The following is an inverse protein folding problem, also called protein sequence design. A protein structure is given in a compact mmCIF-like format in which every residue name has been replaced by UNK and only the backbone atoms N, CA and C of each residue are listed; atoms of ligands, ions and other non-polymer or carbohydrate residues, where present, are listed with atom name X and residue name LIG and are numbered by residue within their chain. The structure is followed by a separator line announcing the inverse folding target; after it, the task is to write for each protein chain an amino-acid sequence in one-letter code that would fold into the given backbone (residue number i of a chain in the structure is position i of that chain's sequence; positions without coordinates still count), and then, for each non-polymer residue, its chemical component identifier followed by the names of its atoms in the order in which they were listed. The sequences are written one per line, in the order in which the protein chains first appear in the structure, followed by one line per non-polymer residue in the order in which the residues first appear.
data_IF_325131155343
#
_entry.id   IF_325131155343
#
_cell.length_a   1.000
_cell.length_b   1.000
_cell.length_c   1.000
_cell.angle_alpha   90.00
_cell.angle_beta   90.00
_cell.angle_gamma   90.00
#
_symmetry.space_group_name_H-M   'P 1'
#
loop_
_entity.id
_entity.type
_entity.pdbx_description
1 polymer ?
#
# COMPACT_ATOMS: atom_id res chain seq x y z
N UNK A 1 14.28 -18.82 78.68
CA UNK A 1 15.43 -19.03 78.24
C UNK A 1 15.88 -19.77 76.86
N UNK A 2 16.85 -18.69 76.51
CA UNK A 2 17.70 -18.68 75.52
C UNK A 2 18.14 -19.74 73.84
N UNK A 3 18.04 -18.63 73.31
CA UNK A 3 19.32 -18.53 72.43
C UNK A 3 20.10 -19.86 71.37
N UNK A 4 19.93 -19.97 70.52
CA UNK A 4 21.13 -19.88 69.25
C UNK A 4 20.78 -20.27 68.16
N UNK A 5 20.85 -19.74 66.90
CA UNK A 5 22.04 -19.05 66.61
C UNK A 5 22.82 -19.54 65.27
N UNK A 6 22.60 -19.61 63.98
CA UNK A 6 23.62 -19.75 62.63
C UNK A 6 24.51 -20.57 62.40
N UNK A 7 23.87 -20.81 61.38
CA UNK A 7 25.22 -20.43 60.00
C UNK A 7 24.95 -20.80 58.86
N UNK A 8 25.62 -20.05 57.90
CA UNK A 8 25.73 -19.44 56.68
C UNK A 8 26.64 -20.81 55.49
N UNK A 9 26.57 -20.74 54.22
CA UNK A 9 27.27 -20.79 53.26
C UNK A 9 28.02 -22.43 52.94
N UNK A 10 28.20 -22.97 51.63
CA UNK A 10 28.62 -22.88 50.79
C UNK A 10 28.41 -23.11 49.62
N UNK A 11 28.73 -22.67 48.53
CA UNK A 11 29.28 -22.49 47.39
C UNK A 11 29.48 -23.60 46.16
N UNK A 12 28.46 -24.16 45.36
CA UNK A 12 29.28 -24.64 44.00
C UNK A 12 28.46 -24.90 43.09
N UNK A 13 28.21 -23.89 41.88
CA UNK A 13 28.97 -24.30 40.41
C UNK A 13 27.48 -25.30 39.89
N UNK A 14 26.75 -24.56 38.86
CA UNK A 14 27.33 -25.24 37.43
C UNK A 14 26.13 -26.39 36.71
N UNK A 15 24.31 -25.96 36.21
CA UNK A 15 24.71 -26.00 34.79
C UNK A 15 23.48 -24.81 34.68
N UNK A 16 23.76 -23.76 33.77
CA UNK A 16 22.88 -23.10 32.94
C UNK A 16 22.96 -23.32 31.57
N UNK A 17 22.09 -24.33 30.97
CA UNK A 17 21.82 -24.64 29.37
C UNK A 17 21.53 -23.09 28.80
N UNK A 18 22.01 -23.06 27.99
CA UNK A 18 21.85 -21.88 26.93
C UNK A 18 21.35 -22.09 25.46
N UNK A 19 20.63 -21.08 24.54
CA UNK A 19 19.76 -21.26 23.69
C UNK A 19 18.46 -21.36 23.90
N UNK A 20 17.65 -20.57 22.63
CA UNK A 20 17.92 -19.97 21.18
C UNK A 20 16.96 -18.73 21.54
N UNK A 21 16.98 -17.60 20.72
CA UNK A 21 16.52 -16.22 20.61
C UNK A 21 15.55 -16.90 19.49
N UNK A 22 14.18 -17.01 20.01
CA UNK A 22 12.91 -16.89 19.32
C UNK A 22 12.90 -16.44 17.90
N UNK A 23 13.31 -17.09 16.67
CA UNK A 23 13.29 -16.43 14.96
C UNK A 23 11.77 -16.69 15.50
N UNK A 24 11.73 -15.82 14.07
CA UNK A 24 10.23 -14.99 14.38
C UNK A 24 8.70 -15.95 14.42
N UNK A 25 8.02 -15.63 15.40
CA UNK A 25 6.87 -16.35 15.18
C UNK A 25 6.35 -16.04 13.95
N UNK A 26 5.66 -17.30 12.88
CA UNK A 26 5.10 -17.78 11.70
C UNK A 26 3.68 -17.33 12.13
N UNK A 27 3.79 -16.08 11.36
CA UNK A 27 2.32 -15.27 11.04
C UNK A 27 1.03 -16.26 11.42
N UNK A 28 -0.16 -16.39 12.27
CA UNK A 28 -1.24 -17.40 12.09
C UNK A 28 -2.18 -16.66 10.51
N UNK A 29 -2.70 -17.83 9.83
CA UNK A 29 -3.48 -18.10 9.20
C UNK A 29 -4.56 -16.44 9.18
N UNK A 30 -5.33 -16.37 10.16
CA UNK A 30 -5.92 -14.94 10.59
C UNK A 30 -4.81 -13.87 10.11
N UNK A 31 -3.75 -13.70 10.60
CA UNK A 31 -3.03 -12.65 10.27
C UNK A 31 -2.67 -12.80 9.21
N UNK A 32 -2.50 -13.28 8.19
CA UNK A 32 -1.76 -13.32 6.86
C UNK A 32 -3.32 -13.06 6.37
N UNK A 33 -4.45 -13.54 6.36
CA UNK A 33 -5.32 -12.40 5.77
C UNK A 33 -5.99 -11.38 6.17
N UNK A 34 -5.52 -10.42 7.45
CA UNK A 34 -5.80 -9.61 7.73
C UNK A 34 -4.54 -8.44 6.82
N UNK A 35 -3.66 -9.14 7.00
CA UNK A 35 -1.97 -8.33 6.51
C UNK A 35 -2.66 -8.34 5.19
N UNK A 36 -2.98 -9.62 4.04
CA UNK A 36 -3.02 -9.22 2.71
C UNK A 36 -4.53 -8.02 2.37
N UNK A 37 -5.30 -8.12 2.94
CA UNK A 37 -6.68 -7.01 3.11
C UNK A 37 -5.63 -5.67 3.04
N UNK A 38 -5.03 -5.85 4.14
CA UNK A 38 -4.66 -4.34 4.35
C UNK A 38 -3.58 -3.83 3.13
N UNK A 39 -2.87 -4.91 2.89
CA UNK A 39 -2.30 -4.41 1.54
C UNK A 39 -2.86 -3.90 0.30
N UNK A 40 -4.36 -4.48 0.04
CA UNK A 40 -5.04 -4.27 -0.96
C UNK A 40 -5.96 -3.30 -1.08
N UNK A 41 -6.32 -3.09 0.78
CA UNK A 41 -6.72 -1.57 0.48
C UNK A 41 -6.25 -0.39 0.25
N UNK A 42 -4.78 -0.50 1.14
CA UNK A 42 -3.77 0.68 0.78
C UNK A 42 -3.10 0.65 -0.92
N UNK A 43 -3.36 -0.45 -1.69
CA UNK A 43 -3.16 -0.04 -2.98
C UNK A 43 -4.21 0.10 -3.75
N UNK A 44 -5.44 -0.02 -3.62
CA UNK A 44 -6.86 0.37 -3.72
C UNK A 44 -6.89 2.22 -3.41
N UNK A 45 -6.12 2.53 -2.44
CA UNK A 45 -6.73 3.53 -1.95
C UNK A 45 -5.80 4.58 -2.85
N UNK A 46 -4.19 4.26 -3.02
CA UNK A 46 -3.27 4.61 -3.89
C UNK A 46 -3.43 5.12 -5.15
N UNK A 47 -4.68 4.12 -6.10
CA UNK A 47 -5.05 3.92 -7.07
C UNK A 47 -5.97 5.33 -7.46
N UNK A 48 -6.69 4.85 -6.24
CA UNK A 48 -7.92 5.98 -5.73
C UNK A 48 -7.38 7.55 -5.89
N UNK A 49 -6.29 7.77 -5.13
CA UNK A 49 -5.53 8.93 -5.67
C UNK A 49 -5.05 9.33 -6.43
N UNK A 50 -4.23 8.39 -7.17
CA UNK A 50 -3.46 8.85 -8.49
C UNK A 50 -4.80 9.30 -9.68
N UNK A 51 -5.91 8.45 -9.87
CA UNK A 51 -6.63 9.07 -10.29
C UNK A 51 -6.92 9.89 -10.30
N UNK A 52 -7.68 10.36 -9.02
CA UNK A 52 -8.16 12.13 -9.01
C UNK A 52 -7.42 12.84 -9.25
N UNK A 53 -5.96 13.07 -8.42
CA UNK A 53 -4.65 13.73 -9.38
C UNK A 53 -4.47 13.52 -10.79
N UNK A 54 -4.77 12.54 -11.46
CA UNK A 54 -5.11 12.46 -13.25
C UNK A 54 -5.80 13.55 -13.78
N UNK A 55 -7.23 13.66 -12.66
CA UNK A 55 -8.39 14.61 -13.31
C UNK A 55 -8.02 15.68 -13.43
N UNK A 56 -7.50 16.58 -11.97
CA UNK A 56 -7.00 17.91 -11.29
C UNK A 56 -5.81 18.05 -12.77
N UNK A 57 -4.95 17.31 -12.84
CA UNK A 57 -3.80 17.39 -13.78
C UNK A 57 -4.35 18.12 -14.95
N UNK A 58 -5.27 17.31 -15.67
CA UNK A 58 -6.05 17.55 -17.33
C UNK A 58 -6.82 19.00 -17.24
N UNK A 59 -7.46 19.35 -15.84
CA UNK A 59 -8.41 20.23 -15.71
C UNK A 59 -7.65 21.42 -15.57
N UNK A 60 -6.12 21.39 -14.52
CA UNK A 60 -5.25 22.24 -15.03
C UNK A 60 -4.53 22.51 -16.51
N UNK A 61 -4.25 21.71 -17.11
CA UNK A 61 -4.00 21.32 -18.47
C UNK A 61 -4.90 22.36 -19.63
N UNK A 62 -6.14 22.03 -19.29
CA UNK A 62 -7.37 22.48 -20.20
C UNK A 62 -7.29 24.21 -19.65
N UNK A 63 -7.03 25.07 -18.41
CA UNK A 63 -7.15 25.97 -17.93
C UNK A 63 -5.64 26.63 -18.84
N UNK A 64 -4.95 26.50 -18.36
CA UNK A 64 -3.32 26.58 -18.92
C UNK A 64 -3.60 27.29 -20.37
N UNK A 65 -3.85 25.98 -21.02
CA UNK A 65 -4.31 25.66 -23.00
C UNK A 65 -4.97 27.01 -23.49
N UNK A 66 -6.23 27.37 -22.70
CA UNK A 66 -7.04 28.47 -22.82
C UNK A 66 -6.20 29.60 -22.48
N UNK A 67 -5.95 29.59 -21.36
CA UNK A 67 -5.12 30.80 -20.91
C UNK A 67 -4.12 31.46 -21.68
N UNK A 68 -3.36 30.92 -22.45
CA UNK A 68 -1.91 30.85 -23.23
C UNK A 68 -3.26 32.08 -24.36
N UNK A 69 -3.78 31.51 -24.99
CA UNK A 69 -4.77 32.59 -26.15
C UNK A 69 -5.58 33.76 -25.44
N UNK A 70 -5.22 34.29 -24.10
CA UNK A 70 -5.65 35.61 -23.73
C UNK A 70 -4.84 36.28 -23.31
N UNK A 71 -5.27 37.94 -23.68
CA UNK A 71 -4.30 38.71 -23.50
C UNK A 71 -3.05 38.76 -21.68
N UNK A 72 -2.08 38.69 -21.76
CA UNK A 72 -1.44 38.74 -20.48
C UNK A 72 -1.48 39.56 -19.60
N UNK A 73 -2.03 41.43 -19.66
CA UNK A 73 -2.47 41.95 -19.44
C UNK A 73 -4.09 41.70 -18.68
N UNK A 74 -4.76 41.20 -19.48
CA UNK A 74 -6.13 40.99 -18.96
C UNK A 74 -6.37 40.15 -17.47
N UNK A 75 -7.22 41.18 -16.51
CA UNK A 75 -7.89 40.41 -15.17
C UNK A 75 -8.24 39.18 -15.27
N UNK A 76 -7.61 39.00 -13.98
CA UNK A 76 -7.94 37.56 -13.79
C UNK A 76 -8.28 37.53 -12.44
N UNK A 77 -9.44 36.47 -11.99
CA UNK A 77 -10.13 36.57 -10.37
C UNK A 77 -9.84 35.17 -10.00
N UNK A 78 -9.57 35.26 -9.01
CA UNK A 78 -9.42 33.74 -7.81
C UNK A 78 -10.07 33.53 -6.81
N UNK A 79 -10.77 32.64 -6.86
CA UNK A 79 -11.52 32.37 -5.74
C UNK A 79 -10.47 32.05 -4.35
N UNK A 80 -10.80 32.50 -3.62
CA UNK A 80 -10.10 31.92 -1.82
C UNK A 80 -10.96 32.16 -0.58
N UNK A 81 -11.33 30.92 -0.45
CA UNK A 81 -11.73 31.05 1.02
C UNK A 81 -13.04 32.36 1.08
N UNK A 82 -13.68 32.18 -0.09
CA UNK A 82 -15.25 33.12 -0.31
C UNK A 82 -14.86 34.48 -1.34
N UNK A 83 -13.39 34.87 -0.89
CA UNK A 83 -13.20 36.05 -1.88
C UNK A 83 -12.13 35.94 -2.94
N UNK A 84 -12.78 36.86 -3.64
CA UNK A 84 -11.79 37.31 -4.80
C UNK A 84 -10.65 37.85 -5.20
N UNK A 85 -9.54 37.19 -5.14
CA UNK A 85 -8.82 38.07 -5.60
C UNK A 85 -8.15 38.18 -6.80
N UNK A 86 -8.04 39.72 -7.76
CA UNK A 86 -7.70 40.46 -8.80
C UNK A 86 -6.27 39.65 -8.78
N UNK A 87 -6.07 39.38 -10.07
CA UNK A 87 -4.92 39.63 -10.65
C UNK A 87 -4.68 39.32 -11.99
N UNK A 88 -3.40 38.93 -12.85
CA UNK A 88 -3.60 38.91 -14.40
C UNK A 88 -2.76 37.97 -14.74
N UNK A 89 -3.50 37.69 -15.93
CA UNK A 89 -3.17 35.95 -16.61
C UNK A 89 -1.72 36.29 -16.59
N UNK A 90 -0.49 36.93 -16.66
CA UNK A 90 0.65 36.69 -16.97
C UNK A 90 1.11 36.64 -15.35
N UNK A 91 0.35 36.82 -14.04
CA UNK A 91 0.62 36.36 -12.69
C UNK A 91 0.37 35.06 -12.30
N UNK A 92 -0.79 34.39 -12.90
CA UNK A 92 -1.31 33.99 -12.90
C UNK A 92 -0.84 32.45 -13.63
N UNK A 93 -0.57 32.29 -14.62
CA UNK A 93 -0.40 31.30 -15.80
C UNK A 93 0.94 30.70 -14.97
N UNK A 94 2.01 31.29 -14.72
CA UNK A 94 3.56 30.91 -13.91
C UNK A 94 2.49 29.71 -13.01
N UNK A 95 1.81 29.92 -11.90
CA UNK A 95 1.18 29.53 -10.79
C UNK A 95 0.35 28.01 -10.90
N UNK A 96 -0.46 28.35 -12.25
CA UNK A 96 -0.91 27.32 -13.07
C UNK A 96 -0.18 26.17 -13.13
N UNK A 97 1.31 26.28 -14.33
CA UNK A 97 2.25 25.69 -14.72
C UNK A 97 2.86 25.13 -13.32
N UNK A 98 3.78 26.06 -12.42
CA UNK A 98 4.10 25.07 -11.58
C UNK A 98 3.27 23.99 -10.62
N UNK A 99 2.34 24.22 -10.22
CA UNK A 99 1.14 23.69 -9.48
C UNK A 99 1.03 22.04 -10.31
N UNK A 100 0.84 22.53 -11.33
CA UNK A 100 0.57 21.57 -12.94
C UNK A 100 1.43 20.21 -12.43
N UNK A 101 3.14 20.77 -12.44
CA UNK A 101 4.08 20.37 -12.38
C UNK A 101 4.41 19.23 -10.94
N UNK A 102 3.55 19.98 -9.94
CA UNK A 102 3.99 19.40 -8.29
C UNK A 102 3.03 18.64 -8.61
N UNK A 103 1.98 18.12 -9.18
CA UNK A 103 1.08 16.73 -9.43
C UNK A 103 1.49 16.20 -10.12
N UNK A 104 1.82 16.47 -11.26
CA UNK A 104 2.61 15.22 -12.29
C UNK A 104 3.68 14.32 -11.63
N UNK A 105 4.20 15.01 -10.75
CA UNK A 105 5.37 14.62 -9.53
C UNK A 105 4.64 13.91 -8.41
N UNK A 106 3.54 14.20 -8.26
CA UNK A 106 3.03 13.51 -6.99
C UNK A 106 2.26 12.19 -7.92
N UNK A 107 1.61 12.79 -8.84
CA UNK A 107 0.97 11.46 -9.75
C UNK A 107 2.24 9.88 -9.89
N UNK A 108 3.47 10.36 -10.37
CA UNK A 108 4.53 9.71 -10.80
C UNK A 108 4.74 9.07 -9.41
N UNK A 109 5.07 9.65 -8.37
CA UNK A 109 5.54 9.10 -6.91
C UNK A 109 4.36 7.95 -6.50
N UNK A 110 3.14 8.16 -6.52
CA UNK A 110 1.93 7.21 -6.58
C UNK A 110 1.97 6.37 -6.88
N UNK A 111 2.07 6.31 -8.39
CA UNK A 111 2.08 5.32 -9.74
C UNK A 111 3.37 4.16 -9.27
N UNK A 112 4.65 4.91 -8.66
CA UNK A 112 6.19 3.92 -8.09
C UNK A 112 5.02 3.14 -7.11
N UNK A 113 4.69 3.68 -5.90
CA UNK A 113 3.82 2.88 -4.79
C UNK A 113 3.02 2.25 -5.32
N UNK A 114 2.24 2.65 -5.63
CA UNK A 114 1.00 1.33 -6.67
C UNK A 114 1.51 0.31 -6.61
N UNK A 115 2.81 0.28 -8.05
CA UNK A 115 3.80 -0.99 -8.64
C UNK A 115 4.60 -1.86 -7.40
N UNK A 116 5.32 -0.68 -6.46
CA UNK A 116 5.84 -1.62 -5.26
C UNK A 116 4.59 -2.28 -4.25
N UNK A 117 3.63 -1.91 -4.25
CA UNK A 117 2.45 -2.48 -3.43
C UNK A 117 1.65 -3.54 -4.26
N UNK A 118 2.17 -3.76 -5.39
CA UNK A 118 1.35 -4.72 -6.40
C UNK A 118 2.06 -5.98 -6.42
N UNK A 119 3.77 -5.25 -6.29
CA UNK A 119 5.12 -6.70 -5.79
C UNK A 119 4.93 -7.37 -4.75
N UNK A 120 4.73 -6.10 -3.52
CA UNK A 120 4.67 -6.81 -2.61
C UNK A 120 3.03 -7.81 -2.23
N UNK A 121 2.08 -7.47 -2.90
CA UNK A 121 0.71 -7.78 -2.77
C UNK A 121 1.24 -9.50 -3.73
N UNK A 122 1.92 -9.68 -4.62
CA UNK A 122 1.83 -10.81 -5.56
C UNK A 122 3.00 -11.55 -4.00
N UNK A 123 4.12 -11.10 -3.74
CA UNK A 123 5.16 -12.12 -3.27
C UNK A 123 4.39 -12.37 -1.89
N UNK A 124 3.81 -11.31 -1.16
CA UNK A 124 2.82 -12.12 -0.29
C UNK A 124 2.08 -13.20 -0.29
N UNK A 125 1.70 -13.21 -1.30
CA UNK A 125 0.39 -14.00 -2.59
C UNK A 125 0.97 -15.51 -2.35
N UNK A 126 2.20 -15.42 -2.95
CA UNK A 126 2.86 -16.57 -3.44
C UNK A 126 3.50 -17.24 -2.05
N UNK A 127 3.97 -15.91 -0.87
CA UNK A 127 4.74 -16.83 0.26
C UNK A 127 3.87 -17.39 1.35
N UNK A 128 2.12 -16.48 1.14
CA UNK A 128 1.21 -17.68 2.10
C UNK A 128 -0.04 -18.46 1.67
N UNK A 129 0.34 -18.84 0.12
CA UNK A 129 -0.22 -19.38 -0.60
C UNK A 129 -1.94 -18.93 -0.64
N UNK A 130 -2.11 -17.71 -0.56
CA UNK A 130 -3.27 -17.03 -0.71
C UNK A 130 -3.69 -17.52 -2.12
N UNK A 131 -5.34 -17.88 -1.82
CA UNK A 131 -6.19 -17.91 -2.53
C UNK A 131 -7.55 -17.33 -3.19
N UNK A 132 -6.82 -15.68 -3.64
CA UNK A 132 -8.33 -14.95 -3.86
C UNK A 132 -9.51 -15.63 -4.83
N UNK A 133 -10.37 -15.33 -4.05
CA UNK A 133 -11.78 -15.95 -4.52
C UNK A 133 -12.55 -14.84 -4.97
N UNK A 134 -12.28 -15.05 -6.27
CA UNK A 134 -12.76 -14.28 -7.67
C UNK A 134 -12.04 -13.73 -8.90
N UNK A 135 -10.56 -14.33 -8.77
CA UNK A 135 -9.64 -13.98 -10.06
C UNK A 135 -9.85 -15.55 -10.96
N UNK A 136 -10.00 -16.38 -10.18
CA UNK A 136 -9.71 -18.27 -10.53
C UNK A 136 -11.27 -18.06 -11.93
N UNK A 137 -11.85 -17.54 -12.28
CA UNK A 137 -12.79 -17.68 -13.01
C UNK A 137 -12.62 -17.51 -14.49
N UNK A 138 -11.51 -16.35 -14.87
CA UNK A 138 -10.52 -16.27 -16.49
C UNK A 138 -9.44 -17.08 -16.08
N UNK A 139 -9.98 -18.20 -16.22
CA UNK A 139 -8.84 -19.15 -17.09
C UNK A 139 -10.11 -19.62 -18.36
N UNK A 140 -9.36 -19.64 -19.59
CA UNK A 140 -10.42 -20.07 -20.46
C UNK A 140 -10.39 -21.59 -20.18
N UNK A 141 -11.44 -22.47 -20.64
CA UNK A 141 -11.56 -23.59 -20.11
C UNK A 141 -10.28 -24.30 -21.30
N UNK A 142 -10.08 -25.57 -20.34
CA UNK A 142 -8.83 -26.21 -21.45
C UNK A 142 -9.80 -27.66 -22.15
N UNK A 143 -9.71 -27.59 -23.56
CA UNK A 143 -9.90 -28.58 -24.01
C UNK A 143 -10.18 -30.00 -23.37
N UNK A 144 -10.72 -30.48 -23.50
CA UNK A 144 -10.97 -32.06 -23.02
C UNK A 144 -9.45 -32.62 -23.66
N UNK A 145 -8.83 -33.81 -22.82
CA UNK A 145 -8.81 -35.20 -22.87
C UNK A 145 -8.56 -36.18 -21.63
N UNK A 146 -9.76 -36.61 -21.13
CA UNK A 146 -9.49 -38.30 -20.72
C UNK A 146 -8.92 -38.29 -19.56
N UNK A 147 -9.64 -39.31 -18.39
CA UNK A 147 -9.79 -40.33 -17.30
C UNK A 147 -8.39 -40.16 -16.80
N UNK A 148 -8.99 -40.59 -15.31
CA UNK A 148 -8.34 -40.99 -14.23
C UNK A 148 -8.11 -40.56 -12.85
N UNK A 149 -7.94 -41.52 -11.76
CA UNK A 149 -8.95 -41.10 -10.69
C UNK A 149 -7.63 -40.68 -9.61
N UNK A 150 -7.77 -40.36 -8.30
CA UNK A 150 -7.31 -40.55 -6.90
C UNK A 150 -5.86 -39.93 -6.85
N UNK A 151 -6.64 -39.20 -5.78
CA UNK A 151 -5.60 -39.19 -4.20
C UNK A 151 -5.70 -37.91 -3.48
N UNK A 152 -5.85 -37.58 -2.59
CA UNK A 152 -5.47 -36.74 -1.44
C UNK A 152 -3.97 -36.19 -1.18
N UNK A 153 -4.21 -34.62 -1.15
CA UNK A 153 -3.50 -33.95 -0.67
C UNK A 153 -4.10 -32.37 -0.13
N UNK A 154 -4.51 -32.58 1.27
CA UNK A 154 -4.41 -31.20 1.55
C UNK A 154 -3.87 -30.72 1.71
N UNK A 155 -4.10 -29.20 0.96
CA UNK A 155 -3.26 -27.86 0.91
C UNK A 155 -4.81 -27.07 1.30
N UNK A 156 -4.43 -26.78 3.10
CA UNK A 156 -4.94 -25.98 4.10
C UNK A 156 -4.90 -24.18 2.83
N UNK A 157 -5.26 -24.15 1.77
CA UNK A 157 -5.78 -22.98 1.53
C UNK A 157 -6.42 -21.49 2.49
N UNK A 158 -5.72 -20.68 2.83
CA UNK A 158 -6.39 -19.99 3.54
C UNK A 158 -7.56 -18.74 2.67
N UNK A 159 -8.76 -19.13 2.31
CA UNK A 159 -9.51 -17.97 1.27
C UNK A 159 -9.95 -16.62 2.38
N UNK A 160 -9.95 -15.80 1.60
CA UNK A 160 -10.09 -14.47 1.92
C UNK A 160 -11.11 -14.07 0.84
N UNK A 161 -12.48 -13.67 1.80
CA UNK A 161 -13.78 -12.89 0.72
C UNK A 161 -13.47 -11.25 0.95
#
# INVERSE_FOLDING_TARGET
MRRTGGKMADSGKSKSAPTAPSTGKALTAEQVVAGFNRLRQEQRGLASKAAELELELNEHSLVIDTLREVDPTRKCYRMVGGVLVERTVKEVLPALESNKEQINKIIETLTQQLQAKGQELNEFREKHNIRVMGEDDQKPPPKESSDGAGAKTSSAGVLVS
#
